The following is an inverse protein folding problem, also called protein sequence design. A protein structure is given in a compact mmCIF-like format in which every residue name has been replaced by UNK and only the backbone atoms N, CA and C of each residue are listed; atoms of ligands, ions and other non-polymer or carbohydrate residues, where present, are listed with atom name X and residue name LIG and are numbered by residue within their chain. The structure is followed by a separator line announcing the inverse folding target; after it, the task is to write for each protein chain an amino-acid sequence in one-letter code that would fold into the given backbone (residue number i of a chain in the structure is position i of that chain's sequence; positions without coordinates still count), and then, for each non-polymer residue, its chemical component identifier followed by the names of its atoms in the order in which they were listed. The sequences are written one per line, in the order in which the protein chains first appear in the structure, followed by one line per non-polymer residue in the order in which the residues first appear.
data_IF_774824184825
#
_entry.id   IF_774824184825
#
_cell.length_a   1.000
_cell.length_b   1.000
_cell.length_c   1.000
_cell.angle_alpha   90.00
_cell.angle_beta   90.00
_cell.angle_gamma   90.00
#
_symmetry.space_group_name_H-M   'P 1'
#
loop_
_entity.id
_entity.type
_entity.pdbx_description
1 polymer ?
#
# COMPACT_ATOMS: atom_id res chain seq x y z
N UNK A 1 25.11 -6.09 10.75
CA UNK A 1 23.88 -6.96 10.97
C UNK A 1 23.26 -7.91 9.83
N UNK A 2 22.86 -8.95 10.04
CA UNK A 2 22.50 -9.94 9.76
C UNK A 2 20.73 -9.68 9.08
N UNK A 3 20.80 -9.35 7.66
CA UNK A 3 19.41 -9.34 7.03
C UNK A 3 18.38 -10.23 7.30
N UNK A 4 18.66 -11.36 7.14
CA UNK A 4 17.95 -12.59 7.45
C UNK A 4 17.38 -12.30 8.84
N UNK A 5 18.26 -12.40 9.72
CA UNK A 5 17.91 -12.59 11.50
C UNK A 5 17.07 -10.97 11.41
N UNK A 6 17.37 -10.12 11.31
CA UNK A 6 16.67 -8.62 11.05
C UNK A 6 15.42 -9.01 10.49
N UNK A 7 14.64 -9.55 9.34
CA UNK A 7 13.83 -9.97 8.67
C UNK A 7 12.68 -10.67 10.03
N UNK A 8 13.47 -11.53 10.01
CA UNK A 8 12.84 -12.77 11.22
C UNK A 8 12.23 -11.98 12.44
N UNK A 9 13.04 -11.16 13.40
CA UNK A 9 12.84 -10.43 14.65
C UNK A 9 11.85 -9.40 14.00
N UNK A 10 11.27 -8.77 13.13
CA UNK A 10 10.53 -7.51 12.38
C UNK A 10 8.97 -8.41 12.49
N UNK A 11 9.92 -9.35 11.68
CA UNK A 11 8.27 -10.48 11.12
C UNK A 11 7.48 -10.96 12.17
N UNK A 12 7.87 -11.07 13.51
CA UNK A 12 7.05 -10.85 15.05
C UNK A 12 6.09 -10.42 15.11
N UNK A 13 5.91 -8.75 14.73
CA UNK A 13 5.22 -7.73 14.61
C UNK A 13 4.80 -8.22 13.70
N UNK A 14 2.67 -8.29 14.02
CA UNK A 14 1.94 -8.58 13.06
C UNK A 14 1.76 -7.18 12.46
N UNK A 15 1.60 -7.37 11.09
CA UNK A 15 0.39 -6.10 10.35
C UNK A 15 -0.58 -6.36 9.73
N UNK A 16 -1.34 -5.45 9.21
CA UNK A 16 -2.58 -5.18 8.07
C UNK A 16 -1.40 -5.66 6.84
N UNK A 17 -2.33 -5.94 5.74
CA UNK A 17 -1.30 -5.80 4.25
C UNK A 17 -2.76 -4.70 3.60
N UNK A 18 -1.88 -3.92 2.68
CA UNK A 18 -2.38 -3.01 2.26
C UNK A 18 -1.31 -2.92 0.28
N UNK A 19 -2.49 -2.46 -0.64
CA UNK A 19 -1.85 -2.22 -1.82
C UNK A 19 -1.98 -0.70 -2.31
N UNK A 20 -1.18 -0.45 -2.18
CA UNK A 20 -0.66 1.31 -2.34
C UNK A 20 -0.68 1.59 -4.40
N UNK A 21 -1.52 2.20 -4.99
CA UNK A 21 -2.34 2.36 -5.60
C UNK A 21 -1.96 3.81 -6.36
N UNK A 22 -1.61 4.16 -7.74
CA UNK A 22 -1.32 5.27 -8.18
C UNK A 22 -1.24 4.69 -9.67
N UNK A 23 -1.61 6.27 -10.77
CA UNK A 23 -1.87 6.63 -11.90
C UNK A 23 -0.55 6.92 -12.37
N UNK A 24 0.60 6.41 -14.03
CA UNK A 24 1.38 6.81 -14.44
C UNK A 24 0.68 8.39 -14.93
N UNK A 25 1.90 9.27 -15.48
CA UNK A 25 1.55 10.43 -16.50
C UNK A 25 0.70 10.12 -17.47
N UNK A 26 0.90 8.44 -18.45
CA UNK A 26 0.14 8.21 -19.46
C UNK A 26 -1.10 8.08 -19.00
N UNK A 27 -1.36 7.76 -17.62
CA UNK A 27 -3.19 7.06 -17.23
C UNK A 27 -2.98 5.61 -16.61
N UNK A 28 -1.75 5.18 -16.78
CA UNK A 28 -1.51 3.84 -16.82
C UNK A 28 -1.96 3.52 -15.31
N UNK A 29 -2.22 2.36 -14.53
CA UNK A 29 -2.70 2.42 -13.28
C UNK A 29 -1.05 1.53 -13.21
N UNK A 30 -0.83 1.31 -11.75
CA UNK A 30 0.18 0.97 -11.16
C UNK A 30 0.15 0.68 -9.43
N UNK A 31 1.08 -0.59 -8.93
CA UNK A 31 0.66 -1.10 -8.01
C UNK A 31 1.20 -1.86 -7.04
N UNK A 32 1.64 -1.81 -6.06
CA UNK A 32 2.51 -2.68 -4.91
C UNK A 32 1.69 -2.91 -3.46
N UNK A 33 2.24 -4.39 -3.26
CA UNK A 33 1.60 -4.67 -1.75
C UNK A 33 2.74 -4.21 -0.85
N UNK A 34 2.38 -3.36 0.08
CA UNK A 34 3.22 -2.74 1.20
C UNK A 34 2.18 -3.26 2.86
N UNK A 35 3.21 -3.76 3.45
CA UNK A 35 2.60 -3.84 5.05
C UNK A 35 3.39 -2.65 5.92
N UNK A 36 3.80 -1.84 5.33
CA UNK A 36 4.78 -0.38 6.04
C UNK A 36 3.81 0.33 6.54
N UNK A 37 2.51 0.44 6.21
CA UNK A 37 1.67 1.76 6.40
C UNK A 37 1.70 2.01 7.99
N UNK A 38 1.58 3.14 8.31
CA UNK A 38 0.99 3.57 9.88
C UNK A 38 0.38 4.83 9.88
N UNK A 39 -0.54 5.30 10.67
CA UNK A 39 -1.11 6.52 10.47
C UNK A 39 -0.06 7.59 11.47
N UNK A 40 0.01 8.88 11.39
CA UNK A 40 1.09 9.84 11.75
C UNK A 40 0.01 10.63 12.72
N UNK A 41 -0.74 11.50 11.92
CA UNK A 41 -1.31 12.60 12.39
C UNK A 41 -2.32 12.72 12.39
N UNK A 42 -3.61 13.25 13.23
CA UNK A 42 -4.75 13.41 13.01
C UNK A 42 -5.15 14.55 12.36
N UNK A 43 -4.36 16.10 12.79
CA UNK A 43 -4.44 17.60 12.06
C UNK A 43 -3.34 18.18 11.64
N UNK A 44 -3.11 18.32 10.59
CA UNK A 44 -3.70 17.31 9.65
C UNK A 44 -3.99 15.77 9.39
N UNK A 45 -4.87 15.40 8.67
CA UNK A 45 -4.90 13.92 8.83
C UNK A 45 -3.58 13.38 8.08
N UNK A 46 -2.68 12.81 8.18
CA UNK A 46 -1.67 12.10 7.62
C UNK A 46 -1.03 10.76 7.82
N UNK A 47 -0.97 10.15 6.73
CA UNK A 47 -0.32 8.50 6.91
C UNK A 47 1.11 8.21 6.70
N UNK A 48 1.47 7.51 6.50
CA UNK A 48 2.75 7.01 5.57
C UNK A 48 2.95 5.86 5.52
N UNK A 49 3.59 5.57 4.19
CA UNK A 49 4.11 4.01 3.40
C UNK A 49 5.52 4.15 3.32
N UNK A 50 6.13 3.18 3.46
CA UNK A 50 7.67 2.99 3.02
C UNK A 50 7.81 2.20 2.05
N UNK A 51 8.56 2.85 0.96
CA UNK A 51 8.63 2.33 -0.76
C UNK A 51 10.18 1.81 -0.99
N UNK A 52 10.76 1.26 -1.25
CA UNK A 52 11.84 0.50 -1.42
C UNK A 52 12.10 1.16 -2.96
N UNK A 53 13.29 1.91 -3.01
CA UNK A 53 13.80 2.85 -3.78
C UNK A 53 13.89 2.00 -5.30
N UNK A 54 14.36 0.55 -5.25
CA UNK A 54 14.05 -0.09 -6.49
C UNK A 54 13.30 -0.67 -6.95
N UNK A 55 12.16 -0.47 -5.69
CA UNK A 55 10.57 -0.84 -6.57
C UNK A 55 10.23 0.30 -8.30
N UNK A 56 9.52 -0.53 -8.86
CA UNK A 56 9.16 0.23 -10.28
C UNK A 56 8.07 1.00 -9.82
N UNK A 57 7.42 0.88 -8.75
CA UNK A 57 6.05 1.80 -8.69
C UNK A 57 6.94 3.21 -7.81
N UNK A 58 8.02 3.13 -7.20
CA UNK A 58 9.07 4.14 -6.51
C UNK A 58 8.52 5.76 -6.97
N UNK A 59 9.67 5.54 -8.87
CA UNK A 59 9.53 6.79 -9.09
C UNK A 59 7.95 7.60 -9.55
N UNK A 60 7.53 6.30 -9.88
CA UNK A 60 5.64 7.03 -10.23
C UNK A 60 4.82 7.38 -8.95
N UNK A 61 4.86 7.15 -7.79
CA UNK A 61 4.51 7.72 -6.95
C UNK A 61 5.04 8.69 -6.35
N UNK A 62 6.31 9.22 -6.25
CA UNK A 62 7.00 10.21 -6.20
C UNK A 62 6.81 11.47 -7.11
N UNK A 63 6.62 10.57 -8.35
CA UNK A 63 6.22 11.92 -9.56
C UNK A 63 4.51 12.04 -9.83
N UNK A 64 3.84 11.22 -9.71
CA UNK A 64 2.64 11.49 -9.62
C UNK A 64 1.70 12.22 -8.56
N UNK A 65 2.36 12.35 -7.20
CA UNK A 65 2.10 12.95 -6.57
C UNK A 65 1.03 12.69 -5.82
N UNK A 66 0.44 11.88 -5.85
CA UNK A 66 -0.85 11.31 -5.22
C UNK A 66 -0.89 10.09 -5.56
N UNK A 67 -1.59 9.24 -4.63
CA UNK A 67 -2.02 7.65 -3.92
C UNK A 67 -2.58 7.13 -3.44
N UNK A 68 -3.31 5.86 -3.66
CA UNK A 68 -4.57 5.42 -2.55
C UNK A 68 -4.12 4.23 -1.83
N UNK A 69 -4.15 4.22 -0.29
CA UNK A 69 -3.44 3.23 0.27
C UNK A 69 -5.04 2.05 0.45
N UNK A 70 -4.79 0.80 0.18
CA UNK A 70 -6.27 0.43 -0.25
C UNK A 70 -5.65 -0.99 1.14
N UNK A 71 -6.55 -1.10 2.24
CA UNK A 71 -6.23 -1.82 2.82
C UNK A 71 -7.50 -3.40 2.61
N UNK A 72 -6.34 -4.44 2.76
CA UNK A 72 -7.31 -5.58 1.92
C UNK A 72 -8.05 -6.41 3.03
N UNK A 73 -8.77 -6.76 2.38
CA UNK A 73 -9.73 -8.01 3.22
C UNK A 73 -9.18 -9.29 3.14
N UNK A 74 -9.56 -10.25 4.15
CA UNK A 74 -8.93 -11.74 4.54
C UNK A 74 -9.17 -12.18 2.99
N UNK A 75 -10.50 -11.76 2.02
CA UNK A 75 -11.32 -12.77 0.95
C UNK A 75 -9.82 -12.30 -0.15
N UNK A 76 -9.24 -10.74 -0.11
CA UNK A 76 -8.10 -10.37 -1.08
C UNK A 76 -6.56 -10.84 -0.72
N UNK A 77 -6.18 -12.04 -0.56
CA UNK A 77 -5.17 -12.64 -0.25
C UNK A 77 -4.23 -12.69 -1.44
N UNK A 78 -5.23 -12.96 -2.40
CA UNK A 78 -4.61 -13.22 -4.10
C UNK A 78 -4.51 -11.61 -4.82
N UNK A 79 -4.66 -10.93 -4.28
CA UNK A 79 -4.95 -9.34 -5.35
C UNK A 79 -3.24 -9.15 -4.18
N UNK A 80 -2.69 -9.43 -2.80
CA UNK A 80 -1.97 -9.00 -2.44
C UNK A 80 -0.52 -10.08 -2.88
N UNK A 81 -0.81 -11.38 -3.17
CA UNK A 81 0.33 -12.16 -3.75
C UNK A 81 0.40 -11.51 -5.25
N UNK A 82 -0.68 -10.91 -5.75
CA UNK A 82 -0.48 -10.92 -7.36
C UNK A 82 0.61 -9.10 -7.22
N UNK A 83 -0.13 -8.49 -6.60
CA UNK A 83 0.60 -7.31 -6.01
C UNK A 83 2.16 -7.31 -5.65
N UNK A 84 2.51 -7.92 -5.06
CA UNK A 84 3.87 -8.40 -4.52
C UNK A 84 4.70 -9.01 -5.03
N UNK A 85 4.18 -10.01 -6.99
CA UNK A 85 4.79 -9.96 -7.66
C UNK A 85 5.45 -9.91 -8.42
N UNK A 86 6.95 -9.94 -9.14
CA UNK A 86 7.12 -9.70 -10.60
C UNK A 86 6.50 -10.55 -11.68
N UNK A 87 6.87 -9.97 -12.75
CA UNK A 87 7.12 -8.68 -12.96
C UNK A 87 6.23 -7.63 -12.80
N UNK A 88 6.32 -6.25 -12.74
CA UNK A 88 5.00 -5.10 -11.94
C UNK A 88 4.15 -5.28 -13.00
N UNK A 89 4.76 -5.39 -14.11
CA UNK A 89 3.90 -5.02 -15.67
C UNK A 89 2.60 -6.08 -15.55
N UNK A 90 1.59 -5.44 -16.09
CA UNK A 90 0.92 -7.07 -15.91
C UNK A 90 -0.04 -6.78 -14.57
N UNK A 91 0.18 -6.47 -13.51
CA UNK A 91 -0.58 -6.16 -11.97
C UNK A 91 -2.16 -6.48 -11.99
N UNK A 92 -2.37 -5.09 -12.59
CA UNK A 92 -3.27 -4.66 -12.56
C UNK A 92 -4.22 -5.39 -14.21
N UNK A 93 -4.28 -6.47 -14.76
CA UNK A 93 -4.42 -7.24 -15.71
C UNK A 93 -5.98 -7.95 -15.44
N UNK A 94 -6.96 -7.97 -15.75
CA UNK A 94 -8.35 -8.56 -15.02
C UNK A 94 -8.43 -8.01 -13.86
N UNK A 95 -8.41 -6.93 -13.05
CA UNK A 95 -8.07 -6.80 -11.76
C UNK A 95 -9.17 -5.18 -11.85
N UNK A 96 -10.09 -5.44 -11.26
CA UNK A 96 -11.46 -4.45 -11.15
C UNK A 96 -10.73 -2.89 -10.39
N UNK A 97 -10.58 -1.84 -11.02
CA UNK A 97 -10.71 -0.57 -9.71
C UNK A 97 -11.58 0.39 -10.19
N UNK A 98 -12.34 1.45 -9.10
CA UNK A 98 -12.96 2.69 -9.38
C UNK A 98 -11.70 3.69 -9.25
N UNK A 99 -11.84 4.68 -10.39
CA UNK A 99 -11.32 5.80 -9.96
C UNK A 99 -11.86 6.58 -8.68
N UNK A 100 -10.58 7.33 -7.98
CA UNK A 100 -10.25 7.58 -6.55
C UNK A 100 -10.87 8.86 -6.84
N UNK A 101 -11.50 9.54 -5.28
CA UNK A 101 -11.34 11.22 -5.48
C UNK A 101 -9.99 11.97 -6.22
N UNK A 102 -8.41 11.37 -6.09
CA UNK A 102 -7.58 12.06 -6.84
C UNK A 102 -7.24 11.50 -8.20
N UNK A 103 -8.18 10.63 -8.62
CA UNK A 103 -8.18 9.41 -9.87
C UNK A 103 -7.06 8.60 -9.98
N UNK A 104 -6.58 8.41 -8.70
CA UNK A 104 -5.62 6.91 -8.54
C UNK A 104 -6.65 5.39 -8.04
N UNK A 105 -6.30 4.75 -8.47
CA UNK A 105 -7.00 3.11 -8.25
C UNK A 105 -7.43 3.10 -7.18
N UNK A 106 -8.66 2.57 -6.65
CA UNK A 106 -9.41 2.29 -5.58
C UNK A 106 -9.93 1.07 -5.74
N UNK A 107 -9.56 0.08 -5.18
CA UNK A 107 -9.49 -1.36 -5.31
C UNK A 107 -11.13 -2.00 -4.52
N UNK A 108 -11.91 -2.33 -5.20
CA UNK A 108 -13.08 -2.70 -4.71
C UNK A 108 -13.05 -3.68 -3.61
N UNK A 109 -14.10 -4.14 -2.76
CA UNK A 109 -14.00 -4.71 -1.88
C UNK A 109 -12.86 -4.66 -0.53
N UNK A 110 -12.27 -3.72 -0.49
CA UNK A 110 -11.31 -3.86 0.24
C UNK A 110 -11.73 -3.16 1.60
N UNK A 111 -11.04 -3.55 2.58
CA UNK A 111 -11.77 -3.34 4.06
C UNK A 111 -11.81 -1.47 4.51
N UNK A 112 -11.06 -0.80 4.04
CA UNK A 112 -10.57 0.25 3.67
C UNK A 112 -10.19 1.25 2.64
N UNK A 113 -10.15 2.14 1.98
CA UNK A 113 -8.90 2.71 1.65
C UNK A 113 -8.98 4.32 1.81
N UNK A 114 -7.81 4.68 1.48
CA UNK A 114 -7.66 6.24 2.01
C UNK A 114 -6.75 6.88 0.42
N UNK A 115 -7.49 7.74 0.04
CA UNK A 115 -7.03 8.73 -0.78
C UNK A 115 -5.79 10.08 -0.98
N UNK A 116 -4.79 9.58 -0.79
CA UNK A 116 -3.80 10.83 -0.85
C UNK A 116 -2.99 11.71 -1.49
N UNK A 117 -3.02 12.78 -1.03
CA UNK A 117 -1.63 13.73 -1.56
C UNK A 117 -0.31 13.84 -1.33
N UNK A 118 0.59 13.56 -2.12
CA UNK A 118 1.81 13.81 -1.36
C UNK A 118 2.11 15.01 -0.30
N UNK A 119 2.08 14.58 0.75
CA UNK A 119 2.77 16.04 1.48
C UNK A 119 4.51 16.04 1.69
N UNK A 120 4.93 14.64 1.91
CA UNK A 120 7.11 15.25 1.98
C UNK A 120 7.32 13.49 1.38
N UNK A 121 8.56 13.55 1.13
CA UNK A 121 9.54 12.44 0.90
C UNK A 121 10.66 12.66 1.95
N UNK A 122 10.80 11.42 2.68
CA UNK A 122 12.39 11.37 2.89
C UNK A 122 12.76 10.21 3.26
N UNK A 123 14.30 10.15 2.65
CA UNK A 123 14.85 9.08 2.53
C UNK A 123 15.51 8.51 3.48
N UNK A 124 15.37 7.02 3.80
CA UNK A 124 15.28 6.73 5.12
C UNK A 124 16.36 5.08 4.39
N UNK A 125 17.23 5.20 4.07
CA UNK A 125 18.04 3.54 3.39
C UNK A 125 18.15 3.14 2.66
N UNK A 126 17.78 2.37 2.33
CA UNK A 126 17.46 1.16 0.86
C UNK A 126 15.72 1.86 0.64
N UNK A 127 14.86 2.90 1.63
CA UNK A 127 13.62 2.94 1.08
C UNK A 127 13.34 4.52 0.87
N UNK A 128 12.55 5.11 0.91
CA UNK A 128 12.00 6.65 0.76
C UNK A 128 10.24 6.27 2.03
N UNK A 129 10.57 6.85 2.93
CA UNK A 129 9.13 7.00 3.59
C UNK A 129 7.94 8.33 2.88
N UNK A 130 7.04 7.64 1.74
CA UNK A 130 6.10 8.68 1.73
C UNK A 130 4.86 9.57 2.46
N UNK A 131 4.88 10.53 3.11
CA UNK A 131 3.94 11.00 3.78
C UNK A 131 2.61 11.52 2.67
N UNK A 132 1.86 11.09 3.18
CA UNK A 132 0.07 11.44 2.87
C UNK A 132 -0.88 12.38 3.42
N UNK A 133 -1.15 13.38 2.70
CA UNK A 133 -2.18 13.71 3.53
C UNK A 133 -3.65 13.35 2.97
N UNK A 134 -4.40 12.81 3.75
CA UNK A 134 -5.84 12.34 3.32
C UNK A 134 -6.41 13.16 2.88
N UNK A 135 -6.94 13.16 1.70
CA UNK A 135 -7.94 13.96 1.38
C UNK A 135 -9.52 13.28 0.91
N UNK A 136 -9.44 11.69 1.01
CA UNK A 136 -10.56 11.46 1.16
C UNK A 136 -10.83 9.58 1.21
N UNK A 137 -11.77 9.14 2.32
CA UNK A 137 -11.47 8.05 2.86
C UNK A 137 -13.07 6.95 3.01
N UNK A 138 -12.74 5.94 2.56
CA UNK A 138 -14.42 5.05 2.79
C UNK A 138 -13.52 3.73 3.82
N UNK A 139 -14.57 3.35 4.76
CA UNK A 139 -14.22 2.36 5.30
C UNK A 139 -15.35 1.15 5.40
N UNK A 140 -14.98 -0.17 5.60
CA UNK A 140 -16.35 -1.13 5.46
C UNK A 140 -16.18 -2.32 6.45
N UNK A 141 -16.70 -2.70 7.56
CA UNK A 141 -17.39 -4.13 8.41
C UNK A 141 -16.59 -5.25 8.32
N UNK A 142 -15.71 -5.39 7.00
CA UNK A 142 -15.20 -6.84 6.51
C UNK A 142 -13.59 -6.98 7.49
N UNK A 143 -13.67 -7.95 7.60
CA UNK A 143 -12.39 -8.70 8.20
C UNK A 143 -11.18 -8.73 7.31
N UNK A 144 -10.46 -7.92 7.59
CA UNK A 144 -8.92 -7.63 7.53
C UNK A 144 -7.90 -8.12 7.48
N UNK A 145 -7.44 -8.40 6.72
CA UNK A 145 -6.02 -9.48 6.06
C UNK A 145 -4.91 -9.12 6.85
N UNK A 146 -4.32 -9.59 7.71
CA UNK A 146 -3.01 -9.59 8.39
C UNK A 146 -2.12 -10.55 7.52
N UNK A 147 -0.67 -9.98 8.02
CA UNK A 147 0.57 -10.64 7.75
C UNK A 147 1.42 -10.92 9.11
N UNK A 148 2.21 -12.32 9.07
CA UNK A 148 2.83 -12.57 10.13
C UNK A 148 3.91 -13.36 10.23
N UNK A 149 4.78 -13.58 10.18
CA UNK A 149 5.91 -14.13 10.47
C UNK A 149 6.09 -14.86 8.94
N UNK A 150 5.74 -13.93 7.51
CA UNK A 150 6.10 -14.23 6.61
C UNK A 150 5.10 -15.07 6.06
N UNK A 151 4.09 -14.69 6.14
CA UNK A 151 2.26 -15.74 5.62
C UNK A 151 1.26 -14.84 5.92
N UNK A 152 0.73 -15.07 5.18
CA UNK A 152 -0.72 -14.04 5.77
C UNK A 152 -1.60 -14.77 6.41
N UNK A 153 -2.42 -14.77 7.51
CA UNK A 153 -3.06 -14.55 8.79
C UNK A 153 -4.24 -14.08 8.56
N UNK A 154 -5.47 -14.28 9.62
CA UNK A 154 -6.43 -13.65 10.21
C UNK A 154 -6.15 -13.04 11.41
N UNK A 155 -7.26 -11.97 11.12
CA UNK A 155 -7.84 -11.39 12.32
C UNK A 155 -8.43 -12.08 12.97
N UNK A 156 -8.50 -12.57 14.59
CA UNK A 156 -9.38 -13.11 15.14
C UNK A 156 -10.34 -12.08 15.67
N UNK A 157 -11.98 -12.17 15.86
CA UNK A 157 -13.23 -11.49 16.08
C UNK A 157 -12.61 -11.08 17.54
#
# INVERSE_FOLDING_TARGET
MDARRFREVLGSYPTGVTVVTGRSGDGTPFGLTVNSFTSVSLDPPLVLVCIDRLSSSHDPLVEGGSFVVNVLARGQMGLATRFASEPSAGRFDGVAWDEGPLGDPVLPDAVAWLACSLEAVHGAGDHSILVGRVEGLEGSDREALAYHRGSYAMVAP
#
